data_IF_562923475337
#
_entry.id   IF_562923475337
#
_cell.length_a   1.000
_cell.length_b   1.000
_cell.length_c   1.000
_cell.angle_alpha   90.00
_cell.angle_beta   90.00
_cell.angle_gamma   90.00
#
_symmetry.space_group_name_H-M   'P 1'
#
loop_
_entity.id
_entity.type
_entity.pdbx_description
1 polymer ?
#
# COMPACT_ATOMS: atom_id res chain seq x y z
N UNK A 1 21.35 13.44 -5.44
CA UNK A 1 20.78 12.75 -5.49
C UNK A 1 19.30 12.87 -6.62
N UNK A 2 19.23 11.83 -7.10
CA UNK A 2 17.60 12.23 -7.91
C UNK A 2 16.71 11.50 -7.27
N UNK A 3 15.26 11.78 -6.87
CA UNK A 3 14.45 10.74 -6.61
C UNK A 3 13.54 11.01 -7.32
N UNK A 4 13.13 9.82 -7.34
CA UNK A 4 11.63 9.57 -9.03
C UNK A 4 10.60 9.20 -7.55
N UNK A 5 9.70 9.81 -8.92
CA UNK A 5 8.20 10.17 -8.21
C UNK A 5 7.35 9.71 -9.33
N UNK A 6 6.20 9.52 -8.21
CA UNK A 6 4.90 8.93 -9.46
C UNK A 6 4.89 10.21 -10.46
N UNK A 7 3.89 10.41 -11.64
CA UNK A 7 3.40 11.15 -12.28
C UNK A 7 2.69 12.32 -11.73
N UNK A 8 2.00 12.16 -10.43
CA UNK A 8 1.27 13.06 -9.59
C UNK A 8 2.20 13.34 -8.27
N UNK A 9 3.41 13.23 -8.59
CA UNK A 9 4.28 13.89 -7.35
C UNK A 9 4.15 13.09 -5.97
N UNK A 10 3.77 11.93 -5.99
CA UNK A 10 3.98 11.78 -5.00
C UNK A 10 4.72 10.37 -4.85
N UNK A 11 5.20 10.09 -3.51
CA UNK A 11 6.14 8.67 -3.61
C UNK A 11 6.06 7.76 -3.91
N UNK A 12 5.14 7.02 -4.36
CA UNK A 12 4.19 5.34 -4.23
C UNK A 12 2.89 6.20 -5.17
N UNK A 13 3.35 4.66 -6.42
CA UNK A 13 1.69 4.33 -6.49
C UNK A 13 1.09 3.70 -6.47
N UNK A 14 0.81 2.56 -5.33
CA UNK A 14 0.17 1.96 -4.58
C UNK A 14 -0.65 2.14 -3.39
N UNK A 15 -0.50 3.44 -3.00
CA UNK A 15 -1.48 4.07 -2.40
C UNK A 15 -2.60 4.16 -2.41
N UNK A 16 -3.28 4.49 -3.48
CA UNK A 16 -4.77 4.76 -3.72
C UNK A 16 -5.55 3.31 -3.76
N UNK A 17 -4.42 2.15 -4.49
CA UNK A 17 -5.12 0.89 -4.17
C UNK A 17 -5.00 0.34 -3.18
N UNK A 18 -4.06 0.83 -2.56
CA UNK A 18 -3.98 0.39 -0.99
C UNK A 18 -5.59 0.26 -0.37
N UNK A 19 -6.03 1.77 -0.26
CA UNK A 19 -6.81 2.29 0.64
C UNK A 19 -8.61 1.66 -0.62
N UNK A 20 -8.60 1.39 -1.37
CA UNK A 20 -9.55 0.72 -1.97
C UNK A 20 -9.62 -1.03 -1.94
N UNK A 21 -8.51 -1.36 -1.88
CA UNK A 21 -8.63 -3.06 -1.46
C UNK A 21 -8.63 -3.32 0.00
N UNK A 22 -7.91 -2.15 0.92
CA UNK A 22 -8.48 -2.25 2.39
C UNK A 22 -9.95 -2.19 2.32
N UNK A 23 -10.68 -1.00 1.82
CA UNK A 23 -12.12 -0.84 2.36
C UNK A 23 -12.33 -1.96 1.78
N UNK A 24 -12.73 -2.23 0.85
CA UNK A 24 -13.63 -3.55 -0.34
C UNK A 24 -13.27 -4.65 0.86
N UNK A 25 -11.95 -5.06 1.77
CA UNK A 25 -11.98 -5.91 2.83
C UNK A 25 -12.78 -5.82 4.34
N UNK A 26 -13.27 -4.21 4.51
CA UNK A 26 -13.82 -4.34 5.33
C UNK A 26 -12.72 -3.69 6.62
N UNK A 27 -11.68 -3.52 5.94
CA UNK A 27 -10.21 -3.32 7.15
C UNK A 27 -10.16 -1.84 7.10
N UNK A 28 -10.02 -1.47 8.52
CA UNK A 28 -9.18 0.03 8.96
C UNK A 28 -7.98 0.19 8.96
N UNK A 29 -7.53 0.98 8.48
CA UNK A 29 -5.88 1.47 8.88
C UNK A 29 -5.45 0.35 9.67
N UNK A 30 -5.82 0.52 11.04
CA UNK A 30 -5.10 -0.15 12.10
C UNK A 30 -5.12 -1.86 11.81
N UNK A 31 -6.21 -2.24 11.12
CA UNK A 31 -6.38 -3.52 11.06
C UNK A 31 -5.69 -4.08 10.14
N UNK A 32 -5.67 -3.34 8.72
CA UNK A 32 -4.56 -3.82 8.46
C UNK A 32 -2.89 -3.64 8.56
N UNK A 33 -2.38 -2.26 9.33
CA UNK A 33 -1.50 -2.56 10.23
C UNK A 33 -1.29 -4.06 10.87
N UNK A 34 -2.17 -3.93 12.05
CA UNK A 34 -1.94 -5.65 12.93
C UNK A 34 -2.06 -6.68 11.54
N UNK A 35 -2.39 -6.97 10.18
CA UNK A 35 -2.45 -8.23 10.09
C UNK A 35 -0.98 -8.25 8.95
N UNK A 36 -0.68 -6.89 8.69
CA UNK A 36 0.65 -6.68 8.22
C UNK A 36 1.87 -7.15 9.29
N UNK A 37 1.56 -6.76 10.96
CA UNK A 37 2.69 -7.14 11.50
C UNK A 37 2.99 -8.63 11.59
N UNK A 38 1.49 -9.17 11.96
CA UNK A 38 1.53 -10.36 11.68
C UNK A 38 1.64 -11.59 10.79
N UNK A 39 2.29 -10.98 9.52
CA UNK A 39 2.74 -10.98 8.30
C UNK A 39 4.36 -10.82 8.26
N UNK A 40 4.90 -10.59 9.36
CA UNK A 40 6.38 -9.86 9.61
C UNK A 40 6.79 -8.45 9.13
N UNK A 41 6.18 -7.88 8.64
CA UNK A 41 6.20 -6.32 8.46
C UNK A 41 6.08 -5.04 9.63
N UNK A 42 7.44 -4.43 9.70
CA UNK A 42 7.27 -3.71 10.79
C UNK A 42 6.54 -2.23 9.85
N UNK A 43 5.28 -2.51 10.30
CA UNK A 43 4.67 -1.25 9.79
C UNK A 43 3.50 -0.95 10.85
N UNK A 44 2.93 0.46 11.60
CA UNK A 44 1.91 0.84 12.32
C UNK A 44 1.29 1.07 11.25
N UNK A 45 -0.09 1.72 11.84
CA UNK A 45 -1.51 2.49 11.33
C UNK A 45 -1.05 3.66 10.63
N UNK A 46 0.22 4.35 11.68
CA UNK A 46 0.92 5.83 10.63
C UNK A 46 1.61 5.29 9.36
N UNK A 47 1.93 4.03 9.16
CA UNK A 47 2.78 3.84 8.12
C UNK A 47 2.14 3.72 6.95
N UNK A 48 0.76 2.85 7.21
CA UNK A 48 -0.75 2.50 6.48
C UNK A 48 -0.95 4.16 6.26
N UNK A 49 -1.21 4.96 7.07
CA UNK A 49 -1.71 6.06 6.62
C UNK A 49 -0.95 6.76 5.40
N UNK A 50 0.16 6.88 6.14
CA UNK A 50 1.59 7.51 4.69
C UNK A 50 1.53 6.82 3.34
N UNK A 51 1.46 5.52 3.94
CA UNK A 51 1.56 4.59 2.43
C UNK A 51 0.08 5.41 1.51
N UNK A 52 -0.94 5.29 1.57
CA UNK A 52 -2.04 5.42 1.15
C UNK A 52 -2.45 6.89 1.01
N UNK A 53 -2.30 7.96 1.45
CA UNK A 53 -1.64 9.16 0.96
C UNK A 53 -0.62 9.73 0.45
N UNK A 54 0.59 8.88 -0.18
CA UNK A 54 1.72 8.61 -0.85
C UNK A 54 2.87 9.39 -0.67
N UNK A 55 2.74 9.69 0.32
CA UNK A 55 4.03 10.18 1.19
C UNK A 55 5.09 9.39 1.37
N UNK A 56 4.84 7.80 1.98
CA UNK A 56 5.83 7.10 2.37
C UNK A 56 6.70 6.41 0.90
N UNK A 57 7.80 6.26 0.70
CA UNK A 57 8.00 5.26 -0.30
C UNK A 57 7.82 3.83 0.35
N UNK A 58 7.88 2.70 -0.57
CA UNK A 58 7.51 1.37 -0.20
C UNK A 58 8.31 0.42 -1.05
N UNK A 59 9.28 -0.09 -0.22
CA UNK A 59 9.88 -1.42 -1.16
C UNK A 59 9.02 -2.21 -1.28
N UNK A 60 10.18 -3.17 -2.17
CA UNK A 60 9.34 -4.07 -3.04
C UNK A 60 9.39 -5.54 -1.80
N UNK A 61 9.68 -5.60 -0.90
CA UNK A 61 9.63 -6.43 0.49
C UNK A 61 8.36 -6.09 0.65
N UNK A 62 8.30 -4.65 1.31
CA UNK A 62 6.47 -4.36 1.32
C UNK A 62 5.37 -4.13 0.61
N UNK A 63 5.71 -4.33 -0.56
CA UNK A 63 5.11 -4.37 -1.83
C UNK A 63 4.23 -5.68 -1.31
N UNK A 64 5.35 -6.83 -1.84
CA UNK A 64 4.57 -8.09 -1.90
C UNK A 64 3.84 -8.49 -0.68
N UNK A 65 4.29 -7.91 0.67
CA UNK A 65 3.99 -8.58 1.73
C UNK A 65 2.03 -7.76 1.65
N UNK A 66 2.35 -6.61 1.38
CA UNK A 66 0.89 -6.18 0.87
C UNK A 66 0.35 -6.85 -0.08
N UNK A 67 0.28 -7.11 -1.27
CA UNK A 67 -0.38 -7.59 -1.96
C UNK A 67 -0.74 -9.28 -1.61
N UNK A 68 0.01 -10.19 -0.89
CA UNK A 68 -0.31 -11.02 -0.68
C UNK A 68 -1.18 -10.80 0.68
N UNK A 69 -1.35 -10.05 1.42
CA UNK A 69 -1.90 -9.66 2.52
C UNK A 69 -3.35 -9.19 1.90
N UNK A 70 -3.74 -8.72 1.05
CA UNK A 70 -4.74 -7.92 0.50
C UNK A 70 -5.03 -9.26 -0.35
N UNK A 71 -4.46 -10.29 -1.11
CA UNK A 71 -4.94 -11.24 -1.52
C UNK A 71 -4.98 -11.03 -3.12
N UNK A 72 -4.37 -9.96 -3.81
CA UNK A 72 -4.06 -9.17 -5.11
C UNK A 72 -2.77 -9.86 -5.79
N UNK A 73 -2.55 -9.28 -6.63
CA UNK A 73 -1.50 -9.70 -7.61
C UNK A 73 -0.85 -8.36 -7.66
N UNK A 74 0.47 -8.83 -8.24
CA UNK A 74 1.40 -6.94 -8.03
C UNK A 74 0.56 -6.23 -9.14
N UNK A 75 0.09 -6.54 -10.49
CA UNK A 75 -0.27 -5.79 -11.01
C UNK A 75 -1.64 -4.93 -11.12
N UNK A 76 -2.72 -5.49 -9.85
CA UNK A 76 -3.71 -5.12 -9.08
C UNK A 76 -2.98 -3.85 -8.21
N UNK A 77 -2.09 -4.28 -7.43
CA UNK A 77 -1.88 -3.36 -6.37
C UNK A 77 -1.36 -2.17 -7.20
N UNK A 78 0.00 -2.43 -8.11
CA UNK A 78 0.63 -1.10 -9.07
C UNK A 78 0.54 -1.02 -10.07
N UNK A 79 -0.47 -1.45 -10.75
CA UNK A 79 -0.66 -0.85 -11.89
C UNK A 79 -2.41 -0.70 -12.58
N UNK A 80 -2.90 -1.38 -11.38
CA UNK A 80 -4.81 -1.18 -11.75
C UNK A 80 -5.14 0.15 -11.38
N UNK A 81 -5.01 1.27 -12.89
CA UNK A 81 -5.85 2.39 -13.09
C UNK A 81 -7.50 2.14 -12.46
N UNK A 82 -8.10 1.23 -12.97
CA UNK A 82 -9.82 1.11 -13.47
C UNK A 82 -10.19 0.94 -11.30
N UNK A 83 -9.40 1.42 -10.77
CA UNK A 83 -10.32 1.35 -9.48
C UNK A 83 -11.69 2.38 -9.28
N UNK A 84 -11.74 2.81 -9.85
CA UNK A 84 -13.17 3.47 -10.20
C UNK A 84 -14.71 3.43 -9.95
#
# INVERSE_FOLDING_TARGET
MFINKAKDGLNNICGKNVVFLRKNMGLSQRQLADVLQLAGLDIDKNAVQRIECGKRFVTDIEIIAIADTLGVSLDALLRWENIL
#
